data_IF_545289209997
#
_entry.id   IF_545289209997
#
_cell.length_a   1.000
_cell.length_b   1.000
_cell.length_c   1.000
_cell.angle_alpha   90.00
_cell.angle_beta   90.00
_cell.angle_gamma   90.00
#
_symmetry.space_group_name_H-M   'P 1'
#
loop_
_entity.id
_entity.type
_entity.pdbx_description
1 polymer ?
#
# COMPACT_ATOMS: atom_id res chain seq x y z
N UNK A 1 -31.01 -0.80 -40.17
CA UNK A 1 -29.97 -2.04 -38.81
C UNK A 1 -28.65 -1.21 -38.92
N UNK A 2 -28.39 -0.40 -37.37
CA UNK A 2 -26.84 -0.61 -37.13
C UNK A 2 -26.61 -2.24 -36.65
N UNK A 3 -25.44 -2.66 -37.24
CA UNK A 3 -24.68 -3.71 -36.87
C UNK A 3 -23.36 -3.05 -35.98
N UNK A 4 -23.90 -3.46 -34.49
CA UNK A 4 -22.59 -3.23 -33.42
C UNK A 4 -21.26 -4.63 -33.91
N UNK A 5 -20.38 -4.51 -34.63
CA UNK A 5 -19.46 -4.93 -34.14
C UNK A 5 -18.69 -4.76 -32.83
N UNK A 6 -19.02 -5.48 -32.06
CA UNK A 6 -18.17 -5.56 -30.37
C UNK A 6 -16.62 -5.78 -31.18
N UNK A 7 -15.83 -4.39 -30.69
CA UNK A 7 -14.23 -4.79 -30.38
C UNK A 7 -13.89 -5.69 -29.84
N UNK A 8 -13.16 -6.52 -30.60
CA UNK A 8 -12.74 -7.28 -29.80
C UNK A 8 -11.57 -6.56 -29.50
N UNK A 9 -11.39 -6.32 -28.18
CA UNK A 9 -9.95 -6.30 -27.20
C UNK A 9 -9.29 -6.77 -27.57
N UNK A 10 -8.11 -6.64 -27.69
CA UNK A 10 -6.89 -7.75 -28.16
C UNK A 10 -6.14 -7.92 -27.46
N UNK A 11 -6.47 -9.11 -26.52
CA UNK A 11 -5.96 -9.24 -25.35
C UNK A 11 -4.75 -10.29 -25.52
N UNK A 12 -3.51 -10.02 -24.63
CA UNK A 12 -2.53 -10.59 -25.07
C UNK A 12 -2.45 -11.39 -23.52
N UNK A 13 -2.28 -12.66 -23.57
CA UNK A 13 -1.61 -13.54 -22.42
C UNK A 13 0.16 -13.75 -22.53
N UNK A 14 0.66 -14.02 -21.74
CA UNK A 14 1.43 -14.11 -21.32
C UNK A 14 1.59 -15.34 -19.86
N UNK A 15 2.20 -16.85 -20.47
CA UNK A 15 1.56 -17.47 -19.27
C UNK A 15 3.16 -18.15 -19.49
N UNK A 16 4.19 -17.72 -17.64
CA UNK A 16 5.53 -18.15 -17.68
C UNK A 16 5.70 -19.09 -16.42
N UNK A 17 6.70 -19.62 -15.97
CA UNK A 17 7.15 -20.82 -15.47
C UNK A 17 8.15 -20.39 -14.45
N UNK A 18 8.39 -20.08 -13.65
CA UNK A 18 9.39 -20.10 -12.60
C UNK A 18 9.98 -18.47 -12.70
N UNK A 19 8.91 -17.79 -13.20
CA UNK A 19 9.47 -16.36 -12.82
C UNK A 19 8.83 -15.64 -11.70
N UNK A 20 9.54 -14.99 -10.98
CA UNK A 20 8.55 -14.88 -9.87
C UNK A 20 8.82 -12.90 -9.68
N UNK A 21 9.10 -12.36 -10.96
CA UNK A 21 9.24 -11.00 -10.34
C UNK A 21 8.21 -10.58 -12.10
N UNK A 22 7.01 -10.06 -12.29
CA UNK A 22 6.21 -9.19 -13.42
C UNK A 22 5.99 -7.81 -12.86
N UNK A 23 6.35 -6.79 -13.90
CA UNK A 23 6.04 -5.64 -14.26
C UNK A 23 5.04 -5.47 -15.26
N UNK A 24 4.39 -4.72 -14.58
CA UNK A 24 3.02 -3.92 -15.74
C UNK A 24 3.22 -2.81 -16.47
N UNK A 25 2.42 -3.00 -17.75
CA UNK A 25 2.07 -2.24 -18.37
C UNK A 25 1.64 -0.67 -18.09
N UNK A 26 1.84 0.65 -18.32
CA UNK A 26 1.67 2.02 -17.76
C UNK A 26 0.17 2.03 -18.91
N UNK A 27 0.22 1.36 -19.71
CA UNK A 27 -1.09 1.66 -20.43
C UNK A 27 -1.97 0.00 -20.50
N UNK A 28 -3.32 0.43 -20.20
CA UNK A 28 -4.26 -0.78 -20.44
C UNK A 28 -4.40 -1.33 -19.05
N UNK A 29 -4.94 -2.84 -19.37
CA UNK A 29 -5.73 -3.38 -18.04
C UNK A 29 -4.39 -4.54 -17.52
N UNK A 30 -3.93 -4.31 -16.40
CA UNK A 30 -2.86 -5.33 -16.14
C UNK A 30 -3.79 -6.51 -15.17
N UNK A 31 -3.67 -7.48 -15.21
CA UNK A 31 -4.29 -9.00 -14.47
C UNK A 31 -2.75 -9.84 -14.09
N UNK A 32 -2.47 -10.52 -13.17
CA UNK A 32 -1.26 -10.76 -12.45
C UNK A 32 -1.92 -11.96 -11.49
N UNK A 33 -1.68 -12.99 -12.07
CA UNK A 33 -1.58 -14.23 -11.27
C UNK A 33 -0.59 -14.75 -10.48
N UNK A 34 -0.06 -14.81 -9.58
CA UNK A 34 0.98 -15.61 -8.86
C UNK A 34 0.33 -16.45 -8.45
N UNK A 35 1.43 -17.32 -7.88
CA UNK A 35 1.95 -19.08 -7.62
C UNK A 35 2.02 -19.20 -6.17
N UNK A 36 2.19 -20.45 -5.66
CA UNK A 36 2.07 -20.70 -4.15
C UNK A 36 3.15 -20.34 -3.02
N UNK A 37 4.02 -20.03 -4.10
CA UNK A 37 5.63 -18.86 -3.93
C UNK A 37 5.58 -17.99 -3.74
N UNK A 38 6.83 -17.06 -3.10
CA UNK A 38 6.93 -15.61 -2.90
C UNK A 38 7.24 -14.98 -4.48
N UNK A 39 5.83 -14.07 -4.57
CA UNK A 39 5.89 -13.34 -5.70
C UNK A 39 6.09 -12.02 -5.62
N UNK A 40 6.69 -11.17 -6.70
CA UNK A 40 7.06 -9.79 -6.89
C UNK A 40 6.41 -9.09 -8.24
N UNK A 41 5.76 -8.23 -7.32
CA UNK A 41 4.53 -7.87 -8.08
C UNK A 41 5.26 -6.01 -8.61
N UNK A 42 5.51 -5.59 -9.61
CA UNK A 42 5.43 -3.88 -9.79
C UNK A 42 4.61 -3.28 -10.76
N UNK A 43 3.99 -2.81 -10.30
CA UNK A 43 2.79 -2.53 -10.79
C UNK A 43 2.82 -1.25 -11.89
N UNK A 44 2.53 -1.13 -13.36
CA UNK A 44 2.55 0.06 -14.38
C UNK A 44 1.54 1.18 -13.95
N UNK A 45 2.02 2.28 -14.44
CA UNK A 45 1.03 4.04 -14.18
C UNK A 45 -0.82 3.48 -14.35
N UNK A 46 -0.83 2.53 -14.80
CA UNK A 46 -2.66 2.10 -15.21
C UNK A 46 -3.51 1.51 -14.17
N UNK A 47 -2.48 1.08 -13.02
CA UNK A 47 -2.86 0.06 -12.00
C UNK A 47 -3.21 -1.34 -12.30
N UNK A 48 -3.52 -1.90 -11.82
CA UNK A 48 -3.51 -3.58 -12.22
C UNK A 48 -4.72 -4.61 -11.13
N UNK A 49 -5.10 -5.58 -11.65
CA UNK A 49 -5.75 -6.75 -10.43
C UNK A 49 -4.29 -7.87 -10.55
N UNK A 50 -4.32 -8.25 -9.14
CA UNK A 50 -3.27 -8.98 -8.66
C UNK A 50 -3.94 -9.73 -7.99
N UNK A 51 -3.77 -11.34 -8.12
CA UNK A 51 -3.84 -12.18 -7.65
C UNK A 51 -2.53 -13.11 -7.09
N UNK A 52 -2.08 -12.59 -5.64
CA UNK A 52 -0.66 -13.21 -5.62
C UNK A 52 -0.28 -14.28 -5.26
N UNK A 53 -1.37 -14.69 -5.35
CA UNK A 53 -1.15 -16.67 -4.76
C UNK A 53 -1.01 -16.64 -2.91
N UNK A 54 -0.35 -17.81 -2.51
CA UNK A 54 -0.27 -18.36 -1.45
C UNK A 54 1.07 -17.95 -0.35
N UNK A 55 2.14 -17.45 -1.35
CA UNK A 55 3.36 -17.34 -0.57
C UNK A 55 3.41 -15.90 0.12
N UNK A 56 4.32 -15.39 0.27
CA UNK A 56 4.79 -14.15 0.99
C UNK A 56 5.08 -13.27 0.15
N UNK A 57 4.42 -12.28 -0.86
CA UNK A 57 4.24 -11.52 -2.09
C UNK A 57 4.89 -10.03 -1.63
N UNK A 58 5.68 -9.63 -2.31
CA UNK A 58 5.83 -8.24 -2.37
C UNK A 58 5.15 -7.39 -3.42
N UNK A 59 4.43 -6.09 -3.30
CA UNK A 59 3.75 -5.50 -4.15
C UNK A 59 4.40 -4.16 -4.39
N UNK A 60 4.61 -4.11 -5.49
CA UNK A 60 5.35 -2.31 -5.19
C UNK A 60 4.45 -1.47 -6.41
N UNK A 61 3.87 -0.11 -6.07
CA UNK A 61 3.14 0.55 -6.07
C UNK A 61 3.96 2.02 -6.52
N UNK A 62 4.21 2.22 -8.05
CA UNK A 62 5.20 3.10 -8.37
C UNK A 62 4.89 4.67 -8.39
N UNK A 63 5.40 5.59 -7.82
CA UNK A 63 5.19 6.95 -7.73
C UNK A 63 4.53 7.58 -8.67
N UNK A 64 4.85 7.55 -9.83
CA UNK A 64 4.40 8.46 -10.90
C UNK A 64 3.11 7.74 -11.79
N UNK A 65 2.23 7.46 -11.20
CA UNK A 65 0.93 6.90 -11.50
C UNK A 65 -0.01 8.05 -12.25
N UNK A 66 -0.99 7.38 -12.91
CA UNK A 66 -1.67 8.26 -13.50
C UNK A 66 -3.04 8.33 -13.19
N UNK A 67 -4.26 9.70 -13.87
CA UNK A 67 -5.25 10.21 -12.84
C UNK A 67 -5.90 9.26 -12.84
N UNK A 68 -5.87 7.88 -13.96
CA UNK A 68 -6.70 7.04 -13.19
C UNK A 68 -6.04 5.75 -13.21
N UNK A 69 -5.82 5.35 -11.92
CA UNK A 69 -5.04 4.57 -10.82
C UNK A 69 -5.76 3.66 -10.39
N UNK A 70 -6.53 2.11 -10.95
CA UNK A 70 -7.10 1.15 -9.91
C UNK A 70 -6.00 0.01 -9.69
N UNK A 71 -5.45 -0.33 -8.23
CA UNK A 71 -4.50 -1.60 -8.19
C UNK A 71 -5.68 -2.36 -7.19
N UNK A 72 -6.22 -3.43 -7.33
CA UNK A 72 -6.76 -4.57 -6.81
C UNK A 72 -6.15 -5.66 -6.69
N UNK A 73 -6.31 -6.04 -5.06
CA UNK A 73 -5.14 -6.80 -4.28
C UNK A 73 -6.13 -8.07 -3.90
N UNK A 74 -6.30 -9.01 -4.57
CA UNK A 74 -7.51 -10.00 -4.05
C UNK A 74 -6.91 -11.33 -3.24
N UNK A 75 -6.76 -11.26 -1.67
CA UNK A 75 -5.74 -11.61 -1.36
C UNK A 75 -6.77 -13.04 -0.87
N UNK A 76 -6.15 -14.75 -1.38
CA UNK A 76 -6.31 -15.68 -0.76
C UNK A 76 -6.08 -16.01 0.71
N UNK A 77 -7.38 -16.95 1.09
CA UNK A 77 -6.95 -17.35 2.74
C UNK A 77 -6.31 -17.57 3.13
N UNK A 78 -5.43 -18.61 2.28
CA UNK A 78 -4.24 -19.11 2.39
C UNK A 78 -2.86 -18.63 2.50
N UNK A 79 -2.91 -16.78 1.90
CA UNK A 79 -1.64 -16.10 1.80
C UNK A 79 -1.31 -15.64 3.15
N UNK A 80 0.22 -15.50 3.16
CA UNK A 80 1.02 -14.91 4.13
C UNK A 80 0.97 -13.91 4.13
N UNK A 81 2.15 -13.19 4.62
CA UNK A 81 2.19 -11.28 4.43
C UNK A 81 2.32 -11.39 3.33
N UNK A 82 1.48 -9.81 2.67
CA UNK A 82 2.07 -9.10 1.32
C UNK A 82 2.08 -8.06 2.26
N UNK A 83 3.45 -7.76 1.69
CA UNK A 83 4.27 -6.29 1.66
C UNK A 83 4.36 -5.70 0.55
N UNK A 84 3.58 -4.62 0.31
CA UNK A 84 2.95 -3.48 -0.59
C UNK A 84 3.97 -2.70 0.03
N UNK A 85 5.00 -2.09 -1.29
CA UNK A 85 5.65 -1.19 -1.25
C UNK A 85 5.14 0.31 -2.29
N UNK A 86 5.05 1.26 -1.54
CA UNK A 86 4.51 2.57 -1.63
C UNK A 86 6.03 3.30 -2.28
N UNK A 87 6.23 3.60 -4.33
CA UNK A 87 7.05 4.41 -3.81
C UNK A 87 6.91 5.92 -3.98
N UNK A 88 5.76 6.55 -2.83
CA UNK A 88 5.62 7.61 -2.59
C UNK A 88 5.43 7.95 -1.30
N UNK A 89 5.51 9.18 -0.72
CA UNK A 89 6.11 9.21 1.22
C UNK A 89 4.29 9.10 1.38
N UNK A 90 3.96 9.13 2.84
CA UNK A 90 2.57 8.67 3.34
C UNK A 90 1.54 9.65 2.76
N UNK A 91 2.06 10.70 2.75
CA UNK A 91 1.22 12.55 2.88
C UNK A 91 0.61 12.08 1.33
N UNK A 92 1.16 11.47 0.58
CA UNK A 92 0.47 10.83 -1.09
C UNK A 92 -0.85 10.09 -0.40
N UNK A 93 -1.28 9.72 0.47
CA UNK A 93 -2.19 9.07 1.12
C UNK A 93 -3.61 10.00 1.24
N UNK A 94 -4.28 10.06 0.71
CA UNK A 94 -5.83 10.87 1.62
C UNK A 94 -6.30 10.08 2.50
N UNK A 95 -6.78 9.28 2.56
CA UNK A 95 -7.28 8.00 3.31
C UNK A 95 -7.83 6.98 3.27
N UNK A 96 -7.81 6.31 4.69
CA UNK A 96 -7.77 4.82 3.98
C UNK A 96 -9.46 4.25 4.70
N UNK A 97 -10.10 3.97 3.83
CA UNK A 97 -11.60 3.76 4.78
C UNK A 97 -11.91 2.31 4.33
N UNK A 98 -12.10 1.66 5.44
CA UNK A 98 -12.84 0.05 5.35
C UNK A 98 -14.22 -0.29 5.39
N UNK A 99 -14.27 -1.33 4.49
CA UNK A 99 -15.85 -1.51 4.04
C UNK A 99 -15.99 -3.24 4.81
N UNK A 100 -17.17 -3.83 4.79
CA UNK A 100 -16.94 -5.69 5.26
C UNK A 100 -16.68 -5.90 4.23
N UNK A 101 -15.75 -6.03 3.02
CA UNK A 101 -15.84 -6.86 1.91
C UNK A 101 -14.20 -6.11 1.17
N UNK A 102 -13.77 -4.82 1.75
CA UNK A 102 -12.71 -4.40 1.45
C UNK A 102 -11.80 -3.55 2.46
N UNK A 103 -10.37 -3.07 1.83
CA UNK A 103 -9.70 -1.85 2.27
C UNK A 103 -9.22 -1.02 1.29
N UNK A 104 -10.11 0.08 1.09
CA UNK A 104 -9.59 1.31 0.54
C UNK A 104 -8.94 2.20 0.42
N UNK A 105 -7.35 2.35 -0.11
CA UNK A 105 -6.14 3.20 0.37
C UNK A 105 -6.83 4.32 -0.97
N UNK A 106 -7.04 5.86 -0.35
CA UNK A 106 -7.31 6.72 -1.77
C UNK A 106 -6.06 7.51 -1.34
N UNK A 107 -5.92 7.58 -3.04
CA UNK A 107 -4.61 8.40 -3.12
C UNK A 107 -5.33 9.72 -3.63
N UNK A 108 -4.19 11.12 -3.27
CA UNK A 108 -4.57 12.16 -3.53
C UNK A 108 -4.33 12.47 -5.08
N UNK A 109 -5.26 12.79 -5.66
CA UNK A 109 -5.45 13.34 -6.97
C UNK A 109 -4.47 14.79 -7.64
N UNK A 110 -4.14 14.57 -8.32
CA UNK A 110 -3.84 15.92 -9.14
C UNK A 110 -4.76 16.96 -8.82
N UNK A 111 -6.41 16.01 -9.62
CA UNK A 111 -6.84 17.34 -9.77
C UNK A 111 -8.50 16.20 -9.02
N UNK A 112 -9.76 17.01 -9.12
CA UNK A 112 -11.26 16.37 -8.87
C UNK A 112 -11.44 15.65 -8.96
N UNK A 113 -11.19 15.16 -10.83
CA UNK A 113 -11.85 14.09 -11.65
C UNK A 113 -10.69 13.05 -11.44
N UNK A 114 -9.34 13.04 -10.45
CA UNK A 114 -8.74 11.71 -10.62
C UNK A 114 -9.08 10.70 -9.88
N UNK A 115 -9.27 9.54 -10.19
CA UNK A 115 -9.55 8.20 -9.85
C UNK A 115 -8.20 7.48 -9.30
N UNK A 116 -7.69 7.45 -8.03
CA UNK A 116 -6.04 6.95 -7.64
C UNK A 116 -6.74 5.87 -6.37
N UNK A 117 -6.58 4.55 -6.51
CA UNK A 117 -6.92 4.13 -5.00
C UNK A 117 -6.62 2.87 -5.12
N UNK A 118 -5.95 2.06 -4.39
CA UNK A 118 -5.86 0.60 -4.42
C UNK A 118 -6.61 0.07 -3.52
N UNK A 119 -6.92 -1.30 -3.32
CA UNK A 119 -8.34 -2.10 -3.21
C UNK A 119 -7.32 -3.42 -2.48
N UNK A 120 -7.52 -3.54 -1.15
CA UNK A 120 -7.39 -5.23 -0.74
C UNK A 120 -8.84 -5.64 -0.78
N UNK A 121 -9.15 -7.01 -1.15
CA UNK A 121 -10.33 -7.75 -1.12
C UNK A 121 -9.69 -9.27 -0.44
N UNK A 122 -10.83 -9.88 -0.18
CA UNK A 122 -10.60 -11.36 0.51
C UNK A 122 -11.33 -12.22 -0.93
N UNK A 123 -9.99 -13.19 -1.34
CA UNK A 123 -11.09 -14.06 -2.03
C UNK A 123 -12.78 -14.48 -2.51
N UNK A 124 -12.89 -14.95 -3.05
CA UNK A 124 -14.51 -14.94 -3.03
C UNK A 124 -15.88 -14.62 -1.74
N UNK A 125 -15.35 -13.46 -2.01
CA UNK A 125 -15.98 -12.56 -0.57
C UNK A 125 -15.86 -12.92 0.24
N UNK A 126 -14.86 -13.33 0.60
CA UNK A 126 -14.32 -13.25 2.25
C UNK A 126 -13.75 -12.42 2.80
N UNK A 127 -14.02 -12.40 3.97
CA UNK A 127 -14.24 -11.48 5.02
C UNK A 127 -12.61 -10.65 5.12
N UNK A 128 -12.88 -9.35 5.07
CA UNK A 128 -11.55 -8.51 4.85
C UNK A 128 -10.91 -8.40 6.23
N UNK A 129 -11.77 -7.99 7.42
CA UNK A 129 -11.05 -8.94 8.75
C UNK A 129 -10.10 -10.28 8.70
N UNK A 130 -10.15 -11.29 8.12
CA UNK A 130 -9.40 -12.32 8.35
C UNK A 130 -8.18 -12.20 7.36
N UNK A 131 -8.03 -10.90 7.33
CA UNK A 131 -6.53 -11.11 6.27
C UNK A 131 -5.98 -9.34 7.26
N UNK A 132 -6.54 -8.90 8.62
CA UNK A 132 -5.42 -8.26 9.37
C UNK A 132 -4.33 -9.40 9.58
N UNK A 133 -3.23 -8.50 9.76
CA UNK A 133 -1.93 -8.36 9.80
C UNK A 133 -1.43 -9.31 8.56
N UNK A 134 -1.87 -9.47 7.98
CA UNK A 134 -1.34 -10.25 6.50
C UNK A 134 -0.63 -8.95 5.46
N UNK A 135 -1.55 -7.66 5.80
CA UNK A 135 -0.87 -6.76 4.66
C UNK A 135 0.07 -5.93 5.57
N UNK A 136 1.01 -5.53 4.99
CA UNK A 136 1.92 -4.61 5.10
C UNK A 136 2.63 -3.13 4.58
N UNK A 137 2.86 -2.34 4.72
CA UNK A 137 2.48 -1.26 3.86
C UNK A 137 3.85 -0.47 4.36
N UNK A 138 4.65 -0.34 3.11
CA UNK A 138 6.25 0.52 3.17
C UNK A 138 5.99 1.76 2.78
N UNK A 139 6.24 2.67 2.97
CA UNK A 139 6.44 3.81 2.23
C UNK A 139 7.70 4.82 1.98
N UNK A 140 7.77 5.58 0.62
CA UNK A 140 8.93 5.78 0.07
C UNK A 140 10.00 6.68 1.45
N UNK A 141 9.01 7.38 2.32
CA UNK A 141 9.34 8.24 3.71
C UNK A 141 9.60 6.98 4.57
N UNK A 142 9.76 5.82 4.28
CA UNK A 142 10.58 4.86 5.73
C UNK A 142 9.02 4.91 6.75
N UNK A 143 7.86 5.06 6.24
CA UNK A 143 7.00 4.12 7.39
C UNK A 143 6.35 2.85 6.91
N UNK A 144 5.93 2.22 8.30
CA UNK A 144 5.62 0.79 7.79
C UNK A 144 4.39 1.34 8.27
N UNK A 145 3.05 0.84 7.52
CA UNK A 145 1.75 0.84 7.97
C UNK A 145 1.14 -0.46 8.39
N UNK A 146 0.19 -0.91 9.36
CA UNK A 146 -0.09 -2.33 9.12
C UNK A 146 -1.77 -1.63 9.60
N UNK A 147 -2.16 -2.62 9.23
CA UNK A 147 -3.86 -3.10 8.94
C UNK A 147 -4.31 -2.93 10.57
N UNK A 148 -5.09 -2.19 11.34
CA UNK A 148 -5.65 -2.18 12.84
C UNK A 148 -6.60 -3.15 12.68
N UNK A 149 -6.40 -3.80 13.95
CA UNK A 149 -8.31 -4.39 14.15
C UNK A 149 -9.21 -3.05 14.52
N UNK A 150 -8.87 -1.83 14.73
CA UNK A 150 -9.95 -0.91 15.03
C UNK A 150 -10.70 -0.57 13.65
N UNK A 151 -11.62 -0.28 14.16
CA UNK A 151 -12.69 0.01 13.04
C UNK A 151 -13.12 1.48 12.54
N UNK A 152 -12.53 2.34 13.25
CA UNK A 152 -12.23 3.81 13.32
C UNK A 152 -11.50 4.17 12.26
N UNK A 153 -10.14 3.80 12.78
CA UNK A 153 -8.66 4.05 12.74
C UNK A 153 -7.99 3.08 12.05
N UNK A 154 -8.63 2.23 10.57
CA UNK A 154 -7.97 1.26 9.64
C UNK A 154 -6.50 0.66 9.92
N UNK A 155 -5.64 1.71 10.19
CA UNK A 155 -3.99 1.36 9.85
C UNK A 155 -3.54 2.17 11.13
N UNK A 156 -2.27 1.69 11.67
CA UNK A 156 -1.58 1.63 12.84
C UNK A 156 0.25 2.56 12.10
N UNK A 157 0.65 3.17 12.58
CA UNK A 157 2.09 3.26 11.95
C UNK A 157 2.95 1.94 12.93
N UNK A 158 3.30 0.98 12.88
CA UNK A 158 4.09 -0.16 13.28
C UNK A 158 5.66 0.35 13.22
N UNK A 159 6.68 1.03 12.28
CA UNK A 159 7.51 1.65 12.48
C UNK A 159 7.55 2.74 11.99
N UNK A 160 8.42 3.51 12.13
CA UNK A 160 9.36 4.70 11.05
C UNK A 160 10.70 4.49 11.22
N UNK A 161 11.67 4.65 9.91
CA UNK A 161 12.98 4.79 9.64
C UNK A 161 13.29 5.71 10.25
N UNK A 162 13.74 6.66 10.83
CA UNK A 162 13.86 7.73 11.11
C UNK A 162 14.84 8.48 10.27
N UNK A 163 15.97 8.02 9.80
CA UNK A 163 17.27 8.51 8.91
C UNK A 163 15.93 8.76 7.75
N UNK A 164 15.35 7.66 6.81
CA UNK A 164 14.73 7.80 6.07
C UNK A 164 13.60 8.74 5.91
N UNK A 165 12.98 9.21 6.68
CA UNK A 165 12.16 10.30 7.11
C UNK A 165 12.53 11.47 7.01
N UNK A 166 13.60 11.81 7.87
CA UNK A 166 14.48 13.31 7.75
C UNK A 166 14.57 13.57 6.93
N UNK A 167 15.42 12.55 5.67
CA UNK A 167 16.15 12.78 4.78
C UNK A 167 14.68 13.15 3.62
N UNK A 168 13.21 13.12 3.53
CA UNK A 168 12.62 12.81 2.72
C UNK A 168 11.63 14.31 3.46
N UNK A 169 11.33 14.87 4.85
CA UNK A 169 10.57 15.71 5.70
C UNK A 169 11.45 16.51 6.45
N UNK A 170 13.26 16.95 5.58
CA UNK A 170 13.54 18.01 5.84
C UNK A 170 13.59 19.21 6.82
N UNK A 171 12.10 19.37 7.19
CA UNK A 171 11.99 20.94 7.34
C UNK A 171 11.48 20.12 8.30
N UNK A 172 10.88 18.58 8.80
CA UNK A 172 9.94 18.53 10.14
C UNK A 172 10.93 18.33 11.26
N UNK A 173 12.16 18.39 11.26
CA UNK A 173 12.61 17.89 12.50
C UNK A 173 12.78 16.87 13.61
N UNK A 174 12.90 15.77 13.26
CA UNK A 174 12.05 14.81 14.48
C UNK A 174 12.93 14.85 15.61
N UNK A 175 12.41 15.29 16.33
CA UNK A 175 13.09 15.19 17.98
C UNK A 175 13.08 14.23 18.23
N UNK A 176 11.63 13.52 18.48
CA UNK A 176 10.93 12.52 19.01
C UNK A 176 9.49 12.01 18.26
N UNK A 177 9.57 10.47 18.07
CA UNK A 177 8.76 10.15 16.59
C UNK A 177 7.25 10.78 17.19
N UNK A 178 6.13 11.10 18.78
CA UNK A 178 5.13 11.10 18.95
C UNK A 178 5.55 12.91 18.07
N UNK A 179 6.42 13.80 18.17
CA UNK A 179 5.95 15.17 17.27
C UNK A 179 5.57 15.01 15.77
N UNK A 180 5.67 13.51 15.02
CA UNK A 180 5.24 13.45 13.62
C UNK A 180 3.66 13.16 13.92
N UNK A 181 2.86 12.88 15.08
CA UNK A 181 1.78 13.21 15.29
C UNK A 181 0.93 14.10 15.70
N UNK A 182 1.60 15.13 16.07
CA UNK A 182 1.35 16.46 16.41
C UNK A 182 1.55 17.39 15.24
N UNK A 183 2.22 17.05 14.14
CA UNK A 183 2.89 17.56 12.97
C UNK A 183 1.60 18.01 12.27
N UNK A 184 1.00 19.40 11.97
CA UNK A 184 -0.22 19.64 11.17
C UNK A 184 0.18 19.40 9.70
N UNK A 185 1.33 19.54 8.87
CA UNK A 185 1.83 19.25 7.61
C UNK A 185 1.64 17.76 7.21
N UNK A 186 1.47 16.88 8.11
CA UNK A 186 1.43 15.54 8.41
C UNK A 186 0.03 15.24 8.31
N UNK A 187 -0.47 15.56 7.75
CA UNK A 187 -2.42 15.03 7.55
C UNK A 187 -3.00 13.83 7.95
N UNK A 188 -2.11 13.02 7.23
CA UNK A 188 -2.23 11.66 7.20
C UNK A 188 -2.24 10.81 8.32
N UNK A 189 -1.73 11.31 9.45
CA UNK A 189 -1.33 10.58 10.58
C UNK A 189 -2.45 11.10 11.48
N UNK A 190 -2.76 12.38 11.53
CA UNK A 190 -3.54 12.75 12.44
C UNK A 190 -5.25 12.68 12.01
N UNK A 191 -5.48 12.08 11.01
CA UNK A 191 -6.69 11.28 10.59
C UNK A 191 -7.20 9.99 10.33
N UNK A 192 -5.58 9.05 10.55
CA UNK A 192 -5.63 7.96 9.88
C UNK A 192 -5.08 6.69 10.83
N UNK A 193 -3.74 7.52 11.91
CA UNK A 193 -3.16 6.84 12.54
C UNK A 193 -3.67 6.81 13.74
N UNK A 194 -4.07 5.57 14.31
CA UNK A 194 -4.63 5.63 15.93
C UNK A 194 -3.23 5.20 16.94
N UNK A 195 -2.21 5.13 16.96
CA UNK A 195 -1.57 4.81 17.44
C UNK A 195 -0.05 4.72 17.15
N UNK A 196 1.31 4.67 17.79
CA UNK A 196 2.12 4.07 17.11
C UNK A 196 2.52 2.69 18.04
N UNK A 197 2.41 1.61 17.46
CA UNK A 197 3.20 0.19 18.77
C UNK A 197 4.64 0.84 18.93
N UNK A 198 4.31 1.34 20.27
CA UNK A 198 5.53 1.95 21.12
C UNK A 198 6.88 1.12 21.45
N UNK A 199 6.68 -0.61 21.28
CA UNK A 199 7.42 -1.09 21.19
C UNK A 199 8.39 -1.46 20.50
N UNK A 200 8.27 -0.81 19.24
CA UNK A 200 9.15 -0.47 18.00
C UNK A 200 10.13 0.83 18.23
N UNK A 201 9.78 1.44 18.83
CA UNK A 201 10.28 2.51 18.71
C UNK A 201 11.45 3.28 19.90
N UNK A 202 11.54 1.97 20.87
CA UNK A 202 13.15 2.21 21.77
C UNK A 202 13.75 1.13 20.83
N UNK A 203 14.24 0.60 19.75
CA UNK A 203 14.87 -0.01 18.87
C UNK A 203 15.51 1.12 17.84
N UNK A 204 15.64 2.63 17.97
CA UNK A 204 15.62 3.23 16.49
C UNK A 204 15.68 4.72 16.93
N UNK A 205 16.28 5.06 18.27
CA UNK A 205 16.46 5.98 19.02
C UNK A 205 17.92 5.90 18.80
N UNK A 206 18.82 6.74 18.44
CA UNK A 206 20.04 6.52 17.97
C UNK A 206 20.83 6.41 19.56
N UNK A 207 21.32 5.54 19.77
CA UNK A 207 21.79 5.21 21.44
C UNK A 207 22.57 6.55 21.99
N UNK A 208 22.57 7.41 21.11
CA UNK A 208 23.09 8.87 21.61
C UNK A 208 22.35 10.33 22.69
N UNK A 209 21.31 9.82 22.27
CA UNK A 209 20.68 10.41 23.55
C UNK A 209 19.71 9.72 24.87
N UNK A 210 21.30 9.08 25.38
CA UNK A 210 21.25 8.47 26.74
C UNK A 210 22.32 9.06 27.28
N UNK A 211 22.44 10.22 27.79
CA UNK A 211 22.83 11.07 28.47
C UNK A 211 22.38 11.37 29.31
N UNK A 212 22.34 11.41 30.71
CA UNK A 212 21.62 11.88 31.75
C UNK A 212 22.51 13.39 31.98
N UNK A 213 21.67 14.52 32.32
CA UNK A 213 21.85 15.18 33.36
C UNK A 213 20.47 15.50 34.49
#
# INVERSE_FOLDING_TARGET
>A
MAVYQAEIESKMALIQKNINTIIGSDHGINVFIGNEFDNHFVIGRSGATIYPGKGSNVITIPNKINDFFIAKIILDADSLIQYVQLDFPVNNIRNIIRHSDKIVLYLRGNHGASVKHIEFHGDKGGNIYDYLGKIVMYTLDGIELELSTNKVRPVVAAKIDIPKFEKHHRDIGVLEPLNILENNSLFFFKDNVSEFDLVIIELFLPKTCLYTK
#
